data_IF_091565820443
#
_entry.id   IF_091565820443
#
_cell.length_a   1.000
_cell.length_b   1.000
_cell.length_c   1.000
_cell.angle_alpha   90.00
_cell.angle_beta   90.00
_cell.angle_gamma   90.00
#
_symmetry.space_group_name_H-M   'P 1'
#
loop_
_entity.id
_entity.type
_entity.pdbx_description
1 polymer ?
#
# COMPACT_ATOMS: atom_id res chain seq x y z
N UNK A 1 -15.54 -28.58 5.12
CA UNK A 1 -14.91 -28.53 3.94
C UNK A 1 -13.34 -28.54 4.30
N UNK A 2 -13.12 -29.34 3.74
CA UNK A 2 -11.08 -29.19 3.87
C UNK A 2 -10.54 -28.10 3.31
N UNK A 3 -9.90 -27.75 4.70
CA UNK A 3 -8.93 -26.45 4.81
C UNK A 3 -7.48 -27.29 4.04
N UNK A 4 -7.77 -27.21 2.89
CA UNK A 4 -6.26 -28.14 2.08
C UNK A 4 -5.12 -26.71 2.19
N UNK A 5 -4.62 -26.84 3.48
CA UNK A 5 -3.29 -26.02 4.03
C UNK A 5 -1.83 -27.20 3.77
N UNK A 6 -1.06 -26.44 3.08
CA UNK A 6 0.58 -27.27 2.70
C UNK A 6 1.14 -27.00 3.81
N UNK A 7 1.87 -27.74 4.53
CA UNK A 7 2.79 -27.89 5.67
C UNK A 7 4.14 -27.26 5.12
N UNK A 8 4.57 -26.37 5.08
CA UNK A 8 5.73 -25.93 5.14
C UNK A 8 6.78 -25.25 6.35
N UNK A 9 7.98 -25.96 5.89
CA UNK A 9 8.71 -25.88 7.35
C UNK A 9 10.15 -25.02 6.73
N UNK A 10 10.30 -23.90 7.47
CA UNK A 10 11.22 -23.52 7.25
C UNK A 10 12.27 -22.96 8.63
N UNK A 11 13.71 -22.63 8.10
CA UNK A 11 14.37 -22.49 9.28
C UNK A 11 14.91 -21.13 9.45
N UNK A 12 14.31 -20.32 10.49
CA UNK A 12 14.99 -18.65 10.39
C UNK A 12 16.02 -18.67 12.02
N UNK A 13 16.77 -17.40 11.61
CA UNK A 13 17.69 -17.06 12.36
C UNK A 13 17.39 -16.43 13.49
N UNK A 14 18.27 -16.71 14.60
CA UNK A 14 17.60 -16.87 16.35
C UNK A 14 16.85 -15.83 16.46
N UNK A 15 17.25 -14.33 16.18
CA UNK A 15 17.31 -12.79 16.03
C UNK A 15 15.54 -12.58 15.53
N UNK A 16 15.44 -13.08 14.55
CA UNK A 16 14.56 -13.65 14.03
C UNK A 16 12.71 -14.20 14.78
N UNK A 17 13.34 -15.13 14.70
CA UNK A 17 12.63 -15.93 16.28
C UNK A 17 11.97 -14.94 17.27
N UNK A 18 13.16 -14.35 17.99
CA UNK A 18 13.00 -13.45 19.39
C UNK A 18 12.00 -12.87 18.38
N UNK A 19 11.57 -11.36 17.61
CA UNK A 19 11.43 -10.49 16.89
C UNK A 19 10.18 -10.79 16.95
N UNK A 20 9.66 -12.17 16.16
CA UNK A 20 8.30 -12.86 16.08
C UNK A 20 7.62 -12.78 17.74
N UNK A 21 8.36 -13.53 18.64
CA UNK A 21 8.05 -13.78 19.54
C UNK A 21 7.57 -12.51 20.13
N UNK A 22 8.26 -11.68 20.58
CA UNK A 22 7.79 -10.14 20.75
C UNK A 22 6.52 -9.63 19.91
N UNK A 23 6.13 -9.65 19.21
CA UNK A 23 5.11 -9.33 18.15
C UNK A 23 3.76 -10.37 18.52
N UNK A 24 4.02 -11.50 19.20
CA UNK A 24 2.82 -12.34 19.84
C UNK A 24 2.73 -11.94 21.30
N UNK A 25 4.13 -11.67 21.91
CA UNK A 25 3.74 -10.46 23.18
C UNK A 25 3.21 -9.52 23.40
N UNK A 26 3.30 -8.66 22.34
CA UNK A 26 2.71 -7.69 22.02
C UNK A 26 0.94 -7.52 21.51
N UNK A 27 0.38 -8.57 21.29
CA UNK A 27 -0.95 -8.94 21.50
C UNK A 27 -1.15 -9.02 19.91
N UNK A 28 -0.53 -8.35 19.15
CA UNK A 28 -0.40 -7.90 17.83
C UNK A 28 -1.16 -9.11 16.95
N UNK A 29 -0.50 -10.42 17.69
CA UNK A 29 -0.80 -11.76 16.80
C UNK A 29 -1.26 -13.07 17.72
N UNK A 30 -2.07 -13.78 17.91
CA UNK A 30 -1.95 -14.88 18.58
C UNK A 30 -1.59 -15.98 18.35
N UNK A 31 -0.69 -15.98 17.79
CA UNK A 31 0.61 -17.02 17.29
C UNK A 31 1.43 -16.79 16.43
N UNK A 32 3.09 -17.63 16.40
CA UNK A 32 3.90 -16.96 15.43
C UNK A 32 3.98 -17.58 14.08
N UNK A 33 3.11 -18.55 13.98
CA UNK A 33 2.34 -18.91 12.74
C UNK A 33 1.61 -17.97 11.83
N UNK A 34 0.83 -17.51 12.75
CA UNK A 34 0.03 -16.45 12.27
C UNK A 34 0.25 -14.64 12.29
N UNK A 35 1.69 -14.43 12.64
CA UNK A 35 2.43 -13.53 12.48
C UNK A 35 3.08 -13.66 11.11
N UNK A 36 3.60 -14.96 10.71
CA UNK A 36 4.65 -15.46 9.31
C UNK A 36 3.26 -15.38 8.72
N UNK A 37 1.73 -16.09 8.77
CA UNK A 37 0.93 -15.57 8.10
C UNK A 37 0.86 -14.85 7.22
N UNK A 38 0.52 -13.59 7.81
CA UNK A 38 -0.03 -12.67 7.58
C UNK A 38 1.31 -11.46 7.30
N UNK A 39 2.27 -11.94 7.63
CA UNK A 39 3.77 -11.35 6.80
C UNK A 39 3.66 -11.70 5.38
N UNK A 40 3.41 -13.34 4.60
CA UNK A 40 3.46 -13.92 3.25
C UNK A 40 2.38 -13.51 2.75
N UNK A 41 1.16 -13.03 3.46
CA UNK A 41 -0.26 -12.62 2.45
C UNK A 41 0.43 -11.39 2.13
N UNK A 42 1.04 -10.18 3.18
CA UNK A 42 0.93 -8.88 3.03
C UNK A 42 2.76 -8.95 1.90
N UNK A 43 3.25 -9.86 2.06
CA UNK A 43 4.50 -10.10 0.61
C UNK A 43 3.79 -10.21 -0.74
N UNK A 44 2.86 -11.65 -0.47
CA UNK A 44 2.49 -11.76 -1.92
C UNK A 44 1.71 -10.68 -2.39
N UNK A 45 0.81 -9.90 -1.86
CA UNK A 45 0.26 -8.50 -2.04
C UNK A 45 1.29 -7.39 -2.66
N UNK A 46 2.23 -7.33 -2.23
CA UNK A 46 3.04 -6.20 -1.92
C UNK A 46 3.55 -6.68 -3.68
N UNK A 47 4.23 -7.50 -3.95
CA UNK A 47 4.49 -7.81 -5.00
C UNK A 47 3.70 -8.38 -6.29
N UNK A 48 2.55 -9.16 -5.94
CA UNK A 48 1.50 -9.29 -7.05
C UNK A 48 0.53 -8.42 -7.06
N UNK A 49 0.64 -7.16 -6.21
CA UNK A 49 -0.57 -6.01 -6.57
C UNK A 49 0.18 -5.67 -8.29
N UNK A 50 -1.04 -5.15 -8.85
CA UNK A 50 -0.93 -5.12 -10.47
C UNK A 50 -0.42 -3.59 -10.45
N UNK A 51 0.76 -3.17 -11.12
CA UNK A 51 1.61 -1.95 -10.80
C UNK A 51 0.78 -1.12 -10.79
N UNK A 52 -0.63 -0.91 -11.07
CA UNK A 52 -2.08 -0.02 -11.00
C UNK A 52 -2.55 0.79 -9.52
N UNK A 53 -1.76 -0.64 -8.46
CA UNK A 53 -2.44 -0.22 -7.50
C UNK A 53 -0.80 -0.71 -6.59
N UNK A 54 -0.02 0.24 -6.72
CA UNK A 54 1.10 0.33 -5.78
C UNK A 54 0.71 1.51 -4.64
N UNK A 55 0.37 0.81 -3.38
CA UNK A 55 0.04 1.88 -2.48
C UNK A 55 1.47 2.47 -1.95
N UNK A 56 1.20 3.50 -2.51
CA UNK A 56 2.34 4.36 -1.75
C UNK A 56 2.48 4.90 -0.58
N UNK A 57 2.79 4.75 0.57
CA UNK A 57 2.64 5.66 2.17
C UNK A 57 3.31 7.23 1.23
N UNK A 58 2.58 7.97 1.54
CA UNK A 58 3.20 9.42 1.39
C UNK A 58 2.71 10.12 2.12
N UNK A 59 3.96 11.31 3.04
CA UNK A 59 3.42 11.73 4.21
C UNK A 59 3.07 13.34 3.57
N UNK A 60 2.06 13.76 3.96
CA UNK A 60 1.46 14.98 2.88
C UNK A 60 1.30 16.31 4.00
N UNK A 61 2.13 17.38 3.93
CA UNK A 61 1.76 18.52 4.75
C UNK A 61 0.45 19.00 5.34
N UNK A 62 0.26 19.16 6.07
CA UNK A 62 -0.92 18.66 7.06
C UNK A 62 -2.26 19.76 6.27
N UNK A 63 -1.66 21.12 5.95
CA UNK A 63 -2.32 22.20 4.79
C UNK A 63 -3.08 21.59 3.60
N UNK A 64 -2.07 20.77 3.16
CA UNK A 64 -3.02 20.39 1.76
C UNK A 64 -3.68 18.79 1.95
N UNK A 65 -3.82 18.38 3.46
CA UNK A 65 -4.78 17.73 3.82
C UNK A 65 -6.29 17.89 3.91
N UNK A 66 -6.39 19.60 4.34
CA UNK A 66 -7.24 20.11 4.31
C UNK A 66 -7.63 20.40 3.15
N UNK A 67 -6.66 20.83 2.56
CA UNK A 67 -7.63 21.14 0.69
C UNK A 67 -8.14 20.51 0.32
N UNK A 68 -8.00 18.45 0.50
CA UNK A 68 -7.86 17.48 -0.47
C UNK A 68 -9.17 17.19 0.48
N UNK A 69 -9.77 17.38 1.76
CA UNK A 69 -11.31 17.09 2.49
C UNK A 69 -11.77 17.85 2.25
N UNK A 70 -11.79 19.03 1.49
CA UNK A 70 -12.38 20.71 1.18
C UNK A 70 -13.05 19.90 -0.23
N UNK A 71 -11.99 19.39 -0.97
CA UNK A 71 -12.56 18.67 -2.33
C UNK A 71 -13.65 17.71 -2.50
N UNK A 72 -13.31 17.07 -0.95
CA UNK A 72 -14.01 15.58 -1.11
C UNK A 72 -15.59 16.39 -0.55
N UNK A 73 -15.91 17.37 0.39
CA UNK A 73 -16.95 18.02 0.67
C UNK A 73 -17.28 18.96 -0.27
N UNK A 74 -16.84 19.51 -1.30
CA UNK A 74 -17.50 19.95 -2.73
C UNK A 74 -18.24 19.21 -3.32
N UNK A 75 -18.06 18.14 -3.09
CA UNK A 75 -18.56 16.70 -4.17
C UNK A 75 -17.66 16.44 -5.23
N UNK A 76 -16.32 17.02 -5.59
CA UNK A 76 -15.44 16.97 -6.79
C UNK A 76 -14.82 15.61 -6.57
N UNK A 77 -14.76 15.28 -5.81
CA UNK A 77 -14.02 13.54 -5.63
C UNK A 77 -14.85 12.76 -4.21
N UNK A 78 -14.89 11.24 -4.10
CA UNK A 78 -15.55 10.41 -3.59
C UNK A 78 -14.50 10.33 -2.23
N UNK A 79 -13.45 10.48 -2.24
CA UNK A 79 -12.90 10.25 -1.20
C UNK A 79 -11.43 10.96 -1.44
N UNK A 80 -10.17 11.25 -0.24
CA UNK A 80 -9.17 11.98 -0.30
C UNK A 80 -8.64 11.24 -1.40
N UNK A 81 -8.50 9.94 -1.55
CA UNK A 81 -7.55 8.87 -2.53
C UNK A 81 -7.73 8.89 -3.95
N UNK A 82 -8.91 9.27 -3.72
CA UNK A 82 -9.47 9.44 -5.29
C UNK A 82 -9.40 10.80 -5.63
N UNK A 83 -9.24 12.11 -4.64
CA UNK A 83 -8.94 13.62 -5.11
C UNK A 83 -7.25 13.62 -5.44
N UNK A 84 -6.80 12.69 -5.01
CA UNK A 84 -5.15 12.79 -5.47
C UNK A 84 -4.57 11.59 -6.82
N UNK A 85 -5.73 10.79 -6.89
CA UNK A 85 -5.52 10.37 -7.88
C UNK A 85 -6.05 11.05 -9.32
N UNK A 86 -7.08 11.70 -9.19
CA UNK A 86 -7.65 12.58 -10.36
C UNK A 86 -6.44 13.73 -9.99
N UNK A 87 -5.97 14.20 -9.49
CA UNK A 87 -4.88 15.50 -9.47
C UNK A 87 -4.02 14.60 -10.02
N UNK A 88 -2.95 13.53 -9.70
CA UNK A 88 -1.77 13.16 -10.28
C UNK A 88 -2.38 12.79 -11.45
N UNK A 89 -3.13 12.30 -12.35
CA UNK A 89 -3.50 11.35 -13.67
C UNK A 89 -3.30 13.04 -14.40
N UNK A 90 -4.47 14.04 -13.89
CA UNK A 90 -4.30 15.03 -14.56
C UNK A 90 -3.15 15.44 -15.20
N UNK A 91 -2.44 15.71 -13.70
CA UNK A 91 -0.68 16.16 -13.56
C UNK A 91 0.31 15.15 -14.85
N UNK A 92 -0.13 14.07 -14.92
CA UNK A 92 0.74 13.54 -15.87
C UNK A 92 0.08 13.20 -17.28
N UNK A 93 -0.96 13.52 -17.17
CA UNK A 93 -1.99 13.64 -18.55
C UNK A 93 -1.19 15.32 -19.11
N UNK A 94 -0.99 15.98 -18.60
CA UNK A 94 -0.46 17.77 -19.00
C UNK A 94 0.45 17.26 -19.30
N UNK A 95 1.51 16.86 -18.70
CA UNK A 95 3.05 16.73 -18.92
C UNK A 95 3.63 15.82 -19.69
N UNK A 96 2.70 15.02 -19.93
CA UNK A 96 3.16 13.69 -21.17
C UNK A 96 2.91 14.91 -22.58
N UNK A 97 1.44 15.34 -22.54
CA UNK A 97 1.07 16.48 -23.90
C UNK A 97 1.91 17.20 -24.22
N UNK A 98 2.44 18.28 -23.41
CA UNK A 98 3.82 18.96 -23.00
C UNK A 98 5.06 18.02 -23.81
N UNK A 99 5.22 17.05 -23.29
CA UNK A 99 6.60 15.93 -23.66
C UNK A 99 6.43 15.65 -25.27
N UNK A 100 5.47 15.43 -25.90
CA UNK A 100 4.96 14.98 -27.14
C UNK A 100 4.63 16.05 -27.99
N UNK A 101 4.55 17.03 -27.55
CA UNK A 101 4.57 18.59 -28.31
C UNK A 101 5.95 19.43 -28.76
N UNK A 102 6.60 19.05 -27.45
CA UNK A 102 8.32 19.37 -27.73
C UNK A 102 9.20 18.19 -28.59
N UNK A 103 8.40 17.22 -29.29
CA UNK A 103 9.20 16.47 -30.31
C UNK A 103 9.18 16.77 -31.92
N UNK A 104 7.62 17.34 -32.09
CA UNK A 104 7.68 18.12 -33.43
C UNK A 104 8.26 19.49 -33.56
N UNK A 105 9.52 19.66 -32.61
CA UNK A 105 10.42 21.26 -33.48
C UNK A 105 11.77 20.62 -33.62
#
# INVERSE_FOLDING_TARGET
MSSESERVTIRLPPDKVKALHQLVKGGTYSTISDAIRAAIDRFIDIQFSPDYIRKLMIELPKGNVVDLQQLVKSGDSVSVEDAVRNAVREYVRRRLHKAMEGVDK
#
